data_IF_865945019390
#
_entry.id   IF_865945019390
#
_cell.length_a   1.000
_cell.length_b   1.000
_cell.length_c   1.000
_cell.angle_alpha   90.00
_cell.angle_beta   90.00
_cell.angle_gamma   90.00
#
_symmetry.space_group_name_H-M   'P 1'
#
loop_
_entity.id
_entity.type
_entity.pdbx_description
1 polymer ?
#
# COMPACT_ATOMS: atom_id res chain seq x y z
N UNK A 1 29.89 -16.36 -29.60
CA UNK A 1 28.75 -15.55 -30.02
C UNK A 1 27.94 -16.15 -28.46
N UNK A 2 28.88 -16.79 -27.00
CA UNK A 2 27.81 -17.54 -26.00
C UNK A 2 27.55 -16.84 -24.74
N UNK A 3 28.34 -15.61 -25.02
CA UNK A 3 27.76 -14.41 -24.07
C UNK A 3 26.67 -13.49 -23.97
N UNK A 4 26.12 -13.33 -24.75
CA UNK A 4 24.73 -12.75 -25.20
C UNK A 4 23.55 -13.63 -24.65
N UNK A 5 23.54 -14.88 -24.18
CA UNK A 5 22.59 -15.97 -24.03
C UNK A 5 22.57 -15.56 -22.57
N UNK A 6 23.46 -15.18 -21.81
CA UNK A 6 23.31 -14.72 -20.14
C UNK A 6 22.48 -13.31 -19.81
N UNK A 7 22.13 -12.64 -20.71
CA UNK A 7 22.07 -11.53 -20.99
C UNK A 7 20.39 -11.39 -20.59
N UNK A 8 20.06 -12.04 -21.35
CA UNK A 8 18.26 -12.65 -21.84
C UNK A 8 18.20 -12.93 -20.43
N UNK A 9 18.31 -13.55 -19.15
CA UNK A 9 17.85 -14.46 -18.07
C UNK A 9 17.72 -13.18 -17.14
N UNK A 10 18.58 -12.12 -17.18
CA UNK A 10 18.84 -10.89 -15.85
C UNK A 10 17.20 -10.13 -16.17
N UNK A 11 16.71 -10.28 -17.26
CA UNK A 11 15.34 -9.17 -18.16
C UNK A 11 13.90 -10.11 -17.65
N UNK A 12 13.84 -11.41 -17.07
CA UNK A 12 11.81 -11.65 -16.86
C UNK A 12 12.19 -11.59 -15.10
N UNK A 13 12.39 -10.60 -14.37
CA UNK A 13 11.96 -10.53 -13.62
C UNK A 13 10.63 -9.66 -13.27
N UNK A 14 9.64 -10.26 -13.70
CA UNK A 14 7.69 -10.42 -13.60
C UNK A 14 7.93 -9.86 -11.74
N UNK A 15 8.17 -8.69 -11.24
CA UNK A 15 7.96 -8.47 -9.76
C UNK A 15 5.67 -8.90 -10.25
N UNK A 16 5.63 -9.58 -9.58
CA UNK A 16 3.98 -9.71 -9.46
C UNK A 16 4.23 -8.80 -7.96
N UNK A 17 3.10 -7.68 -8.15
CA UNK A 17 2.61 -6.99 -7.37
C UNK A 17 1.38 -8.06 -6.21
N UNK A 18 1.72 -8.40 -5.12
CA UNK A 18 0.67 -8.98 -4.52
C UNK A 18 -0.52 -8.50 -4.88
N UNK A 19 -1.90 -9.83 -5.13
CA UNK A 19 -2.96 -9.39 -4.79
C UNK A 19 -3.72 -8.34 -3.64
N UNK A 20 -3.36 -8.31 -2.47
CA UNK A 20 -3.29 -7.69 -1.19
C UNK A 20 -2.25 -7.18 -0.97
N UNK A 21 -1.48 -6.66 -1.03
CA UNK A 21 -0.79 -6.03 -0.46
C UNK A 21 0.63 -4.28 -1.78
N UNK A 22 0.81 -4.01 -1.08
CA UNK A 22 1.86 -2.92 -1.81
C UNK A 22 2.77 -2.52 -0.36
N UNK A 23 4.15 -2.61 -1.06
CA UNK A 23 5.33 -1.55 -0.18
C UNK A 23 5.79 -0.24 -0.78
N UNK A 24 5.77 0.78 0.47
CA UNK A 24 6.30 2.14 0.04
C UNK A 24 6.60 2.58 0.83
N UNK A 25 6.98 3.74 0.79
CA UNK A 25 6.93 5.22 1.57
C UNK A 25 5.94 5.97 1.29
N UNK A 26 5.35 5.75 2.70
CA UNK A 26 4.18 6.79 2.87
C UNK A 26 4.33 8.54 2.49
N UNK A 27 3.97 9.24 1.72
CA UNK A 27 4.03 10.39 1.37
C UNK A 27 2.91 11.42 2.03
N UNK A 28 1.64 10.89 2.22
CA UNK A 28 0.68 11.84 2.78
C UNK A 28 -0.20 11.24 3.36
N UNK A 29 -0.79 12.17 4.47
CA UNK A 29 -2.06 11.50 4.98
C UNK A 29 -3.42 12.44 5.52
N UNK A 30 -4.33 12.17 5.39
CA UNK A 30 -5.38 12.95 5.57
C UNK A 30 -6.52 12.71 6.22
N UNK A 31 -7.23 13.33 7.04
CA UNK A 31 -8.70 12.36 7.65
C UNK A 31 -9.49 13.01 7.17
N UNK A 32 -10.91 12.04 6.70
CA UNK A 32 -12.33 12.24 6.65
C UNK A 32 -13.05 11.38 7.91
N UNK A 33 -14.31 11.44 7.53
CA UNK A 33 -15.51 11.25 8.26
C UNK A 33 -15.41 9.88 8.66
N UNK A 34 -14.81 9.18 7.86
CA UNK A 34 -15.23 7.51 7.39
C UNK A 34 -13.65 7.13 8.42
N UNK A 35 -12.48 7.94 8.62
CA UNK A 35 -11.02 7.47 8.81
C UNK A 35 -10.20 8.06 8.25
N UNK A 36 -8.65 7.53 8.08
CA UNK A 36 -7.56 8.17 7.72
C UNK A 36 -7.32 7.94 6.42
N UNK A 37 -7.04 8.69 5.26
CA UNK A 37 -6.29 8.08 4.23
C UNK A 37 -4.75 8.22 4.28
N UNK A 38 -4.27 7.09 3.81
CA UNK A 38 -3.03 7.40 3.20
C UNK A 38 -2.30 7.22 1.85
N UNK A 39 -1.44 7.73 1.63
CA UNK A 39 -0.86 7.83 0.18
C UNK A 39 0.71 7.12 -0.06
N UNK A 40 0.92 6.10 -0.72
CA UNK A 40 2.13 6.06 -0.97
C UNK A 40 3.38 6.90 -1.74
N UNK A 41 4.59 7.20 -1.96
CA UNK A 41 5.23 8.20 -2.60
C UNK A 41 4.71 7.54 -4.17
N UNK A 42 4.39 6.50 -4.63
CA UNK A 42 4.82 5.82 -5.96
C UNK A 42 2.92 6.02 -6.44
N UNK A 43 2.05 6.14 -5.90
CA UNK A 43 0.46 6.14 -5.77
C UNK A 43 -0.28 4.50 -5.78
N UNK A 44 0.83 3.38 -6.15
CA UNK A 44 0.67 2.58 -6.18
C UNK A 44 -0.56 1.82 -5.04
N UNK A 45 -1.35 1.03 -5.64
CA UNK A 45 -2.10 0.34 -4.41
C UNK A 45 -2.12 -1.19 -5.04
N UNK A 46 -2.41 -2.04 -4.34
CA UNK A 46 -2.24 -3.41 -4.55
C UNK A 46 -3.70 -3.97 -5.55
N UNK A 47 -3.31 -5.02 -6.07
CA UNK A 47 -3.73 -5.15 -7.49
C UNK A 47 -5.38 -5.29 -7.53
N UNK A 48 -6.10 -5.90 -6.65
CA UNK A 48 -7.45 -6.15 -6.36
C UNK A 48 -8.10 -4.37 -6.09
N UNK A 49 -7.47 -3.47 -5.46
CA UNK A 49 -7.66 -2.09 -5.87
C UNK A 49 -7.50 -1.36 -6.78
N UNK A 50 -7.14 -1.51 -7.76
CA UNK A 50 -6.83 -0.92 -8.94
C UNK A 50 -7.98 -0.64 -9.81
N UNK A 51 -7.69 0.72 -10.11
CA UNK A 51 -9.17 1.57 -10.38
C UNK A 51 -10.36 2.45 -9.46
N UNK A 52 -10.12 1.65 -8.37
CA UNK A 52 -11.33 2.07 -7.05
C UNK A 52 -10.92 3.53 -6.56
N UNK A 53 -9.98 4.61 -6.60
CA UNK A 53 -9.08 5.38 -6.50
C UNK A 53 -7.73 6.14 -7.20
N UNK A 54 -8.43 7.14 -8.33
CA UNK A 54 -7.51 7.56 -9.12
C UNK A 54 -6.31 8.27 -8.44
N UNK A 55 -6.25 8.51 -7.28
CA UNK A 55 -5.30 9.11 -6.51
C UNK A 55 -4.46 8.32 -5.71
N UNK A 56 -4.15 7.05 -5.57
CA UNK A 56 -4.18 6.11 -4.79
C UNK A 56 -3.87 6.10 -3.41
N UNK A 57 -5.15 6.68 -3.08
CA UNK A 57 -5.45 6.73 -1.46
C UNK A 57 -5.58 5.41 -0.98
N UNK A 58 -5.32 5.03 0.27
CA UNK A 58 -5.98 4.06 0.75
C UNK A 58 -6.58 4.47 1.94
N UNK A 59 -7.68 3.16 3.01
CA UNK A 59 -8.36 3.85 3.93
C UNK A 59 -7.97 3.35 5.16
N UNK A 60 -7.57 3.67 6.31
CA UNK A 60 -7.94 2.93 7.60
C UNK A 60 -9.23 3.52 8.16
N UNK A 61 -10.48 2.79 8.30
CA UNK A 61 -11.47 3.54 9.09
C UNK A 61 -11.36 3.37 10.27
N UNK A 62 -12.19 4.26 10.46
CA UNK A 62 -12.36 4.59 12.11
C UNK A 62 -12.89 3.30 13.39
N UNK A 63 -13.51 2.69 13.05
CA UNK A 63 -13.43 1.25 13.70
C UNK A 63 -11.77 0.69 13.71
N UNK A 64 -11.30 0.53 12.65
CA UNK A 64 -9.86 -0.10 13.06
C UNK A 64 -8.77 0.42 13.72
N UNK A 65 -9.36 1.40 14.89
CA UNK A 65 -8.67 2.07 16.09
C UNK A 65 -6.97 1.40 15.99
N UNK A 66 -7.29 0.49 16.59
CA UNK A 66 -6.00 -0.43 16.74
C UNK A 66 -4.43 -0.20 15.62
N UNK A 67 -4.84 -0.24 14.35
CA UNK A 67 -4.74 -0.13 12.91
C UNK A 67 -3.98 1.59 12.83
N UNK A 68 -5.25 2.16 13.50
CA UNK A 68 -5.25 4.04 13.01
C UNK A 68 -3.89 4.41 14.02
N UNK A 69 -3.69 3.85 15.82
CA UNK A 69 -3.18 4.63 16.65
C UNK A 69 -1.91 4.27 16.24
N UNK A 70 -1.67 2.97 16.14
CA UNK A 70 -0.59 2.15 15.60
C UNK A 70 0.09 3.05 14.70
N UNK A 71 -0.49 3.13 13.09
CA UNK A 71 0.42 4.21 12.48
C UNK A 71 0.40 5.30 12.73
N UNK A 72 -0.70 6.12 13.13
CA UNK A 72 -0.32 7.35 13.58
C UNK A 72 0.97 7.54 14.77
N UNK A 73 1.38 6.55 14.98
CA UNK A 73 2.08 6.81 15.98
C UNK A 73 3.69 6.27 15.50
N UNK A 74 3.64 5.62 14.71
CA UNK A 74 4.70 5.52 13.72
C UNK A 74 5.35 6.62 12.81
N UNK A 75 4.01 7.18 12.58
CA UNK A 75 4.28 8.72 11.25
C UNK A 75 4.72 9.69 12.04
N UNK A 76 4.53 10.08 13.13
CA UNK A 76 4.66 10.48 14.22
C UNK A 76 6.45 10.49 14.27
N UNK A 77 6.87 9.29 14.64
CA UNK A 77 8.41 8.66 14.68
C UNK A 77 9.21 9.07 13.71
N UNK A 78 8.55 9.51 12.34
CA UNK A 78 9.24 9.44 11.24
C UNK A 78 9.53 8.04 10.60
N UNK A 79 8.84 6.84 11.01
CA UNK A 79 8.97 5.74 10.24
C UNK A 79 8.08 5.75 8.93
N UNK A 80 7.79 6.13 7.87
CA UNK A 80 7.22 6.17 6.66
C UNK A 80 7.53 4.86 5.68
N UNK A 81 8.18 4.02 5.89
CA UNK A 81 8.27 3.24 5.02
C UNK A 81 7.39 2.03 5.66
N UNK A 82 6.33 1.08 4.82
CA UNK A 82 5.29 0.39 5.00
C UNK A 82 5.28 -0.73 3.95
N UNK A 83 4.51 -1.40 4.74
CA UNK A 83 4.04 -2.65 3.57
C UNK A 83 2.52 -2.54 4.29
N UNK A 84 1.80 -2.58 3.02
CA UNK A 84 0.34 -1.92 3.33
C UNK A 84 -0.67 -3.45 2.89
N UNK A 85 -1.56 -4.12 3.74
CA UNK A 85 -2.05 -4.83 3.28
C UNK A 85 -3.32 -4.83 3.18
N UNK A 86 -4.35 -4.91 2.53
CA UNK A 86 -5.24 -4.60 2.48
C UNK A 86 -6.90 -6.24 2.69
N UNK A 87 -8.11 -5.93 2.45
CA UNK A 87 -9.07 -6.70 2.28
C UNK A 87 -9.10 -7.20 1.20
N UNK A 88 -9.25 -8.65 1.05
CA UNK A 88 -9.36 -9.20 0.08
C UNK A 88 -11.02 -8.36 -0.78
N UNK A 89 -11.79 -8.11 0.30
CA UNK A 89 -13.64 -7.92 -0.38
C UNK A 89 -13.32 -6.94 0.22
N UNK A 90 -13.42 -6.01 -0.89
CA UNK A 90 -13.53 -4.77 -0.74
C UNK A 90 -14.90 -3.93 -0.69
N UNK A 91 -15.74 -4.73 -0.76
CA UNK A 91 -16.87 -4.03 -1.21
C UNK A 91 -17.39 -3.08 -1.80
N UNK A 92 -18.42 -2.27 -1.75
CA UNK A 92 -18.48 -0.71 -2.00
C UNK A 92 -17.97 0.49 -2.16
N UNK A 93 -16.60 0.07 -1.51
CA UNK A 93 -15.95 1.24 -0.31
C UNK A 93 -15.14 2.11 -1.80
N UNK A 94 -15.10 3.14 -1.84
CA UNK A 94 -14.67 4.41 -2.97
C UNK A 94 -12.87 3.88 -2.61
N UNK A 95 -12.60 3.84 -1.45
CA UNK A 95 -10.51 3.92 -1.06
C UNK A 95 -10.82 2.46 -0.72
N UNK A 96 -9.27 1.34 -1.08
CA UNK A 96 -8.89 0.36 -0.71
C UNK A 96 -8.44 0.76 0.71
N UNK A 97 -9.64 -0.65 1.67
CA UNK A 97 -9.33 -0.43 3.30
C UNK A 97 -8.25 -0.99 3.64
N UNK A 98 -7.36 -0.63 4.38
CA UNK A 98 -6.39 -1.25 5.22
C UNK A 98 -6.50 -2.46 6.09
N UNK A 99 -5.94 -3.60 6.23
CA UNK A 99 -6.15 -4.52 7.25
C UNK A 99 -5.14 -4.45 7.91
N UNK A 100 -3.88 -4.05 7.24
CA UNK A 100 -2.84 -4.21 9.06
C UNK A 100 -2.04 -3.30 7.76
N UNK A 101 -0.87 -2.83 8.59
CA UNK A 101 0.46 -2.41 7.86
C UNK A 101 1.00 -2.77 8.85
N UNK A 102 2.15 -3.02 7.92
CA UNK A 102 3.71 -3.64 8.59
C UNK A 102 4.48 -2.38 8.70
N UNK A 103 5.43 -1.80 9.56
CA UNK A 103 6.46 -0.85 9.49
C UNK A 103 7.51 -1.66 9.01
N UNK A 104 7.82 -0.76 8.19
CA UNK A 104 9.80 -1.51 7.91
C UNK A 104 11.01 -0.82 8.43
N UNK A 105 11.97 -1.69 9.68
CA UNK A 105 12.65 -1.23 10.23
C UNK A 105 13.80 -0.35 9.77
#
# INVERSE_FOLDING_TARGET
MKKILLLVILLTQQTFAAETYVSGRVSDITSITDGLLIRLETREVPRICENRNPWGYLIIPQARKTILAAFLMNWARKKPQVTLYVDENQGSASFCTIKQIDHQS
#
